data_IF_382696806020
#
_entry.id   IF_382696806020
#
_cell.length_a   1.000
_cell.length_b   1.000
_cell.length_c   1.000
_cell.angle_alpha   90.00
_cell.angle_beta   90.00
_cell.angle_gamma   90.00
#
_symmetry.space_group_name_H-M   'P 1'
#
loop_
_entity.id
_entity.type
_entity.pdbx_description
1 polymer ?
#
# COMPACT_ATOMS: atom_id res chain seq x y z
N UNK A 1 36.94 -46.19 -10.93
CA UNK A 1 36.96 -46.55 -9.47
C UNK A 1 35.61 -46.81 -9.29
N UNK A 2 34.38 -48.14 -9.43
CA UNK A 2 33.56 -48.50 -8.54
C UNK A 2 33.26 -48.42 -7.36
N UNK A 3 32.67 -48.29 -6.59
CA UNK A 3 32.41 -48.97 -5.15
C UNK A 3 31.54 -49.55 -5.10
N UNK A 4 31.53 -51.01 -5.24
CA UNK A 4 30.56 -51.53 -5.20
C UNK A 4 30.12 -51.86 -3.52
N UNK A 5 29.02 -51.45 -2.95
CA UNK A 5 28.11 -51.54 -1.54
C UNK A 5 27.15 -52.53 -2.16
N UNK A 6 27.89 -53.67 -0.97
CA UNK A 6 26.75 -54.68 -1.17
C UNK A 6 25.16 -53.94 0.18
N UNK A 7 24.56 -54.76 -0.39
CA UNK A 7 22.75 -54.35 0.64
C UNK A 7 23.47 -54.58 2.01
N UNK A 8 22.93 -53.62 2.69
CA UNK A 8 22.97 -53.71 4.55
C UNK A 8 21.54 -54.66 4.58
N UNK A 9 22.02 -55.83 4.93
CA UNK A 9 20.93 -56.73 5.36
C UNK A 9 20.06 -56.07 6.67
N UNK A 10 18.88 -55.64 6.37
CA UNK A 10 18.30 -55.60 7.67
C UNK A 10 17.76 -54.19 8.33
N UNK A 11 18.15 -53.16 7.01
CA UNK A 11 17.44 -51.68 7.80
C UNK A 11 16.18 -51.73 6.69
N UNK A 12 15.09 -51.37 6.86
CA UNK A 12 14.36 -51.10 6.13
C UNK A 12 14.00 -50.48 5.07
N UNK A 13 13.59 -50.16 4.02
CA UNK A 13 14.34 -49.23 2.83
C UNK A 13 13.85 -47.63 3.10
N UNK A 14 12.90 -47.51 3.63
CA UNK A 14 12.45 -46.29 4.76
C UNK A 14 13.32 -45.44 5.35
N UNK A 15 14.31 -46.36 5.99
CA UNK A 15 15.61 -45.45 6.85
C UNK A 15 16.51 -45.48 6.36
N UNK A 16 16.81 -45.62 4.67
CA UNK A 16 18.33 -45.21 3.62
C UNK A 16 17.84 -43.69 3.12
N UNK A 17 19.17 -43.12 2.88
CA UNK A 17 19.22 -41.77 2.67
C UNK A 17 18.91 -42.16 0.58
N UNK A 18 17.93 -41.24 -0.04
CA UNK A 18 17.70 -41.59 -1.27
C UNK A 18 19.03 -41.62 -2.45
N UNK A 19 19.87 -40.97 -1.76
CA UNK A 19 21.13 -40.37 -2.67
C UNK A 19 22.62 -41.47 -2.23
N UNK A 20 23.02 -41.26 -1.54
CA UNK A 20 23.80 -42.18 -0.78
C UNK A 20 23.98 -43.47 -0.31
N UNK A 21 22.74 -44.34 0.46
CA UNK A 21 21.88 -45.18 0.84
C UNK A 21 22.69 -45.67 1.88
N UNK A 22 22.97 -44.52 3.04
CA UNK A 22 23.44 -44.52 4.26
C UNK A 22 22.33 -44.71 4.84
N UNK A 23 22.52 -45.64 6.05
CA UNK A 23 20.94 -45.94 7.07
C UNK A 23 21.29 -44.34 7.43
N UNK A 24 19.81 -43.66 7.95
CA UNK A 24 19.51 -42.37 8.43
C UNK A 24 18.63 -42.74 9.86
N UNK A 25 18.63 -41.71 10.30
CA UNK A 25 17.93 -41.82 12.00
C UNK A 25 16.65 -41.97 11.67
N UNK A 26 15.53 -42.29 12.55
CA UNK A 26 14.10 -42.44 12.45
C UNK A 26 13.98 -40.44 12.10
N UNK A 27 14.36 -39.89 13.03
CA UNK A 27 13.84 -38.57 12.96
C UNK A 27 13.74 -38.04 11.51
N UNK A 28 15.24 -38.49 10.95
CA UNK A 28 15.87 -38.18 9.30
C UNK A 28 14.82 -38.60 8.41
N UNK A 29 14.12 -40.30 8.84
CA UNK A 29 13.66 -40.33 7.91
C UNK A 29 11.81 -39.61 7.69
N UNK A 30 11.65 -39.32 9.01
CA UNK A 30 10.03 -38.39 8.93
C UNK A 30 10.09 -36.98 7.99
N UNK A 31 11.42 -36.57 8.05
CA UNK A 31 11.24 -35.40 6.91
C UNK A 31 11.40 -35.83 5.69
N UNK A 32 10.66 -35.97 5.09
CA UNK A 32 10.71 -36.09 3.85
C UNK A 32 11.00 -34.74 2.49
N UNK A 33 11.44 -34.83 1.92
CA UNK A 33 11.44 -34.07 0.52
C UNK A 33 10.41 -33.89 -0.22
N UNK A 34 9.53 -32.79 -1.02
CA UNK A 34 8.71 -32.74 -2.00
C UNK A 34 9.19 -33.94 -2.75
N UNK A 35 10.25 -34.24 -3.28
CA UNK A 35 10.21 -35.25 -4.22
C UNK A 35 9.66 -36.67 -3.78
N UNK A 36 9.56 -37.01 -2.41
CA UNK A 36 8.71 -38.13 -2.08
C UNK A 36 9.80 -39.07 -0.69
N UNK A 37 11.18 -38.56 -1.58
CA UNK A 37 12.52 -38.82 -0.63
C UNK A 37 12.64 -38.57 0.58
N UNK A 38 13.31 -39.58 1.69
CA UNK A 38 14.06 -39.04 2.70
C UNK A 38 15.56 -38.41 2.61
N UNK A 39 15.92 -38.47 3.34
CA UNK A 39 17.96 -37.58 3.01
C UNK A 39 18.53 -37.58 4.28
N UNK A 40 19.59 -37.99 4.59
CA UNK A 40 20.67 -37.95 5.61
C UNK A 40 20.95 -36.14 5.26
N UNK A 41 21.51 -35.59 6.61
CA UNK A 41 21.65 -34.10 6.74
C UNK A 41 22.33 -33.31 5.93
N UNK A 42 23.90 -34.03 5.23
CA UNK A 42 24.42 -33.53 3.93
C UNK A 42 23.57 -33.10 2.92
N UNK A 43 22.47 -34.41 2.43
CA UNK A 43 21.72 -34.68 1.21
C UNK A 43 20.22 -34.04 1.14
N UNK A 44 19.62 -33.56 2.01
CA UNK A 44 18.62 -33.02 2.09
C UNK A 44 18.16 -31.73 1.61
N UNK A 45 19.32 -31.13 1.67
CA UNK A 45 19.13 -29.49 0.33
C UNK A 45 19.05 -30.47 -0.71
N UNK A 46 17.97 -29.16 -1.36
CA UNK A 46 17.52 -29.82 -3.00
C UNK A 46 18.54 -29.72 -4.05
N UNK A 47 19.67 -28.91 -4.08
CA UNK A 47 20.67 -29.20 -4.79
C UNK A 47 21.93 -29.78 -4.39
N UNK A 48 21.53 -30.33 -3.29
CA UNK A 48 22.65 -31.79 -2.83
C UNK A 48 22.19 -33.17 -2.89
N UNK A 49 21.19 -33.60 -3.22
CA UNK A 49 20.49 -34.46 -4.23
C UNK A 49 19.57 -34.68 -5.58
N UNK A 50 20.11 -33.37 -6.46
CA UNK A 50 19.32 -33.22 -7.80
C UNK A 50 18.22 -33.41 -8.22
N UNK A 51 16.93 -32.32 -6.45
CA UNK A 51 15.92 -32.70 -6.90
C UNK A 51 15.57 -32.37 -8.17
N UNK A 52 14.44 -33.30 -8.47
CA UNK A 52 13.43 -33.42 -9.62
C UNK A 52 12.14 -33.13 -9.09
N UNK A 53 11.54 -32.12 -7.94
CA UNK A 53 10.76 -31.19 -7.67
C UNK A 53 10.81 -29.70 -8.34
N UNK A 54 9.92 -29.13 -8.81
CA UNK A 54 10.17 -27.70 -9.69
C UNK A 54 9.91 -26.67 -8.36
N UNK A 55 10.73 -26.74 -7.91
CA UNK A 55 10.91 -25.69 -6.32
C UNK A 55 11.00 -24.35 -7.41
N UNK A 56 11.17 -23.82 -8.06
CA UNK A 56 10.87 -22.12 -8.92
C UNK A 56 9.67 -22.18 -9.49
N UNK A 57 8.86 -23.43 -10.18
CA UNK A 57 7.77 -22.94 -10.02
C UNK A 57 6.73 -22.72 -8.87
N UNK A 58 6.72 -23.56 -7.80
CA UNK A 58 6.10 -23.84 -6.40
C UNK A 58 6.48 -22.41 -6.11
N UNK A 59 7.64 -21.79 -6.13
CA UNK A 59 7.65 -20.40 -5.23
C UNK A 59 7.19 -19.01 -5.86
N UNK A 60 7.18 -18.97 -7.62
CA UNK A 60 6.96 -18.49 -8.37
C UNK A 60 4.98 -18.33 -7.96
N UNK A 61 4.85 -19.37 -8.09
CA UNK A 61 2.80 -19.63 -7.73
C UNK A 61 2.88 -19.17 -6.08
N UNK A 62 3.28 -19.93 -5.46
CA UNK A 62 3.45 -18.53 -3.90
C UNK A 62 3.51 -17.29 -3.64
N UNK A 63 4.73 -16.80 -4.56
CA UNK A 63 4.61 -15.01 -4.66
C UNK A 63 3.73 -14.71 -5.47
N UNK A 64 3.06 -15.32 -6.59
CA UNK A 64 2.00 -14.65 -6.91
C UNK A 64 0.58 -14.89 -6.39
N UNK A 65 0.73 -15.38 -5.56
CA UNK A 65 -0.57 -15.78 -4.41
C UNK A 65 -1.13 -14.70 -3.70
N UNK A 66 0.24 -14.49 -2.88
CA UNK A 66 0.95 -13.70 -1.72
C UNK A 66 1.07 -12.81 -2.30
N UNK A 67 1.46 -11.78 -3.56
CA UNK A 67 1.45 -10.68 -3.51
C UNK A 67 -0.10 -9.62 -3.73
N UNK A 68 -0.07 -8.89 -3.15
CA UNK A 68 -1.39 -7.80 -3.23
C UNK A 68 -0.72 -7.35 -4.50
N UNK A 69 -2.13 -7.33 -5.38
CA UNK A 69 -2.18 -6.60 -6.76
C UNK A 69 -1.92 -5.31 -6.43
N UNK A 70 -0.90 -4.40 -6.74
CA UNK A 70 -0.96 -2.87 -6.62
C UNK A 70 -1.52 -2.36 -7.67
N UNK A 71 -3.10 -2.45 -8.00
CA UNK A 71 -3.41 -1.61 -9.24
C UNK A 71 -3.72 -0.30 -8.32
N UNK A 72 -3.74 0.71 -8.46
CA UNK A 72 -4.17 1.79 -8.04
C UNK A 72 -5.74 2.01 -8.03
N UNK A 73 -6.58 1.60 -6.83
CA UNK A 73 -7.99 1.83 -7.84
C UNK A 73 -8.76 3.12 -8.43
N UNK A 74 -7.81 4.20 -8.10
CA UNK A 74 -8.39 5.08 -8.70
C UNK A 74 -8.13 4.67 -10.34
N UNK A 75 -6.62 4.57 -11.11
CA UNK A 75 -6.66 4.34 -12.85
C UNK A 75 -7.83 3.39 -12.80
N UNK A 76 -8.24 2.27 -12.31
CA UNK A 76 -9.65 1.58 -13.14
C UNK A 76 -10.86 2.39 -12.91
N UNK A 77 -11.16 3.59 -12.23
CA UNK A 77 -12.50 4.20 -12.09
C UNK A 77 -12.64 5.38 -13.46
N UNK A 78 -14.09 4.98 -14.12
CA UNK A 78 -14.25 5.68 -15.04
C UNK A 78 -14.74 6.87 -15.07
N UNK A 79 -15.58 7.00 -13.77
CA UNK A 79 -16.80 8.52 -14.04
C UNK A 79 -16.40 9.21 -12.75
N UNK A 80 -16.23 10.37 -12.54
CA UNK A 80 -16.33 11.40 -11.17
C UNK A 80 -17.13 11.02 -10.10
N UNK A 81 -18.65 10.47 -10.78
CA UNK A 81 -19.13 9.90 -9.46
C UNK A 81 -19.02 8.69 -8.91
N UNK A 82 -18.32 7.79 -9.44
CA UNK A 82 -17.49 6.49 -8.74
C UNK A 82 -16.02 6.97 -8.06
N UNK A 83 -15.94 7.98 -8.51
CA UNK A 83 -14.78 8.36 -7.98
C UNK A 83 -15.50 9.36 -6.60
N UNK A 84 -16.30 10.31 -6.49
CA UNK A 84 -16.48 10.94 -5.21
C UNK A 84 -17.43 9.38 -4.33
N UNK A 85 -18.22 9.19 -4.82
CA UNK A 85 -18.15 7.48 -3.89
C UNK A 85 -16.82 7.06 -2.87
N UNK A 86 -16.16 6.69 -4.08
CA UNK A 86 -14.89 6.11 -3.13
C UNK A 86 -13.86 7.19 -2.50
N UNK A 87 -13.94 8.63 -2.46
CA UNK A 87 -13.43 9.42 -2.11
C UNK A 87 -14.45 9.35 -0.82
N UNK A 88 -16.09 10.08 -0.15
CA UNK A 88 -16.74 9.34 0.57
C UNK A 88 -16.07 8.55 1.74
N UNK A 89 -16.06 7.16 1.14
CA UNK A 89 -15.42 5.85 1.97
C UNK A 89 -14.73 6.46 2.49
N UNK A 90 -13.08 7.42 2.03
CA UNK A 90 -11.91 7.55 2.86
C UNK A 90 -12.18 8.65 3.52
N UNK A 91 -13.31 9.31 3.89
CA UNK A 91 -13.40 10.71 4.39
C UNK A 91 -14.61 10.68 5.16
N UNK A 92 -15.08 9.44 5.73
CA UNK A 92 -16.17 9.61 6.88
C UNK A 92 -16.42 10.47 8.39
N UNK A 93 -14.92 10.73 8.71
CA UNK A 93 -14.45 11.73 10.02
C UNK A 93 -15.00 13.34 10.02
N UNK A 94 -15.33 13.99 10.66
CA UNK A 94 -15.20 15.03 10.26
C UNK A 94 -13.87 15.45 10.65
N UNK A 95 -13.29 15.33 11.40
CA UNK A 95 -11.86 15.25 12.27
C UNK A 95 -10.97 15.38 10.74
N UNK A 96 -10.65 14.30 10.05
CA UNK A 96 -10.33 14.33 8.57
C UNK A 96 -10.74 15.66 7.89
N UNK A 97 -12.08 15.87 7.42
CA UNK A 97 -12.18 17.19 6.86
C UNK A 97 -11.96 17.96 7.49
N UNK A 98 -11.69 18.83 9.03
CA UNK A 98 -11.09 19.54 9.34
C UNK A 98 -9.59 19.65 9.02
N UNK A 99 -8.79 18.72 8.71
CA UNK A 99 -7.16 18.41 8.48
C UNK A 99 -6.87 18.63 7.65
N UNK A 100 -8.03 18.64 6.48
CA UNK A 100 -7.78 18.62 4.99
C UNK A 100 -8.10 20.33 4.63
N UNK A 101 -9.08 20.95 5.62
CA UNK A 101 -9.48 22.29 5.25
C UNK A 101 -8.56 22.75 6.13
N UNK A 102 -7.89 22.68 6.99
CA UNK A 102 -6.67 23.48 7.33
C UNK A 102 -4.93 23.22 6.33
N UNK A 103 -5.38 22.16 5.86
CA UNK A 103 -4.39 22.04 4.45
C UNK A 103 -4.30 22.98 3.57
N UNK A 104 -5.79 22.83 2.82
CA UNK A 104 -5.88 23.90 2.01
C UNK A 104 -5.87 25.52 2.37
N UNK A 105 -6.34 25.86 3.86
CA UNK A 105 -5.38 26.97 4.35
C UNK A 105 -4.21 27.67 3.97
N UNK A 106 -3.23 26.58 4.43
CA UNK A 106 -2.02 26.70 4.43
C UNK A 106 -1.59 26.34 3.15
N UNK A 107 -2.25 26.19 2.00
CA UNK A 107 -1.76 26.04 0.66
C UNK A 107 -2.12 27.36 0.30
N UNK A 108 -3.08 27.90 0.55
CA UNK A 108 -3.66 29.17 0.01
C UNK A 108 -2.80 30.23 0.91
N UNK A 109 -3.04 30.24 1.83
CA UNK A 109 -2.11 31.21 2.58
C UNK A 109 -0.74 31.11 1.68
N UNK A 110 0.32 30.20 1.89
CA UNK A 110 1.56 30.40 1.31
C UNK A 110 1.49 30.50 -0.62
N UNK A 111 0.16 30.22 -0.92
CA UNK A 111 0.17 30.77 -2.40
C UNK A 111 -0.23 31.80 -2.62
N UNK A 112 -1.14 33.05 -1.81
CA UNK A 112 -1.07 34.48 -1.88
C UNK A 112 0.28 35.05 -1.65
N UNK A 113 1.04 34.97 -0.52
CA UNK A 113 2.31 35.26 0.11
C UNK A 113 3.28 35.46 -1.63
N UNK A 114 3.24 34.07 -1.59
CA UNK A 114 3.84 33.73 -2.70
C UNK A 114 3.74 34.93 -4.62
N UNK A 115 2.00 34.88 -4.39
CA UNK A 115 1.60 35.51 -5.49
C UNK A 115 2.27 37.70 -5.03
N UNK A 116 2.02 37.57 -4.05
CA UNK A 116 2.13 39.79 -2.86
C UNK A 116 3.91 39.37 -3.69
N UNK A 117 4.78 38.31 -2.98
CA UNK A 117 6.19 38.29 -3.83
C UNK A 117 6.64 38.26 -5.06
N UNK A 118 5.63 37.89 -6.37
CA UNK A 118 5.80 37.85 -7.63
C UNK A 118 5.28 39.01 -8.04
N UNK A 119 4.19 39.87 -7.64
CA UNK A 119 3.84 41.26 -7.71
C UNK A 119 4.94 42.15 -7.45
N UNK A 120 5.58 41.97 -6.76
CA UNK A 120 6.24 43.15 -5.74
C UNK A 120 7.56 42.81 -6.30
N UNK A 121 8.26 41.99 -6.48
CA UNK A 121 9.86 41.90 -7.18
C UNK A 121 9.62 41.04 -8.35
N UNK A 122 8.17 40.99 -9.39
CA UNK A 122 8.57 40.43 -10.47
C UNK A 122 8.80 39.11 -10.66
N UNK A 123 8.86 38.07 -9.66
CA UNK A 123 9.40 37.28 -10.03
C UNK A 123 8.78 35.87 -9.48
N UNK A 124 7.93 35.37 -11.11
CA UNK A 124 7.19 34.27 -10.93
C UNK A 124 7.58 32.89 -10.18
N UNK A 125 9.22 32.96 -9.87
CA UNK A 125 9.33 31.70 -9.47
C UNK A 125 9.30 31.48 -8.21
N UNK A 126 9.22 32.52 -7.59
CA UNK A 126 8.75 32.99 -6.04
C UNK A 126 7.47 32.27 -5.94
N UNK A 127 6.03 32.40 -7.02
CA UNK A 127 4.91 32.14 -6.50
C UNK A 127 5.39 30.34 -6.83
N UNK A 128 5.79 29.74 -7.59
CA UNK A 128 5.79 28.61 -7.36
C UNK A 128 6.75 27.90 -6.44
N UNK A 129 7.76 28.40 -6.19
CA UNK A 129 8.11 27.97 -4.84
C UNK A 129 7.61 28.14 -3.44
N UNK A 130 6.82 28.26 -3.40
CA UNK A 130 5.34 28.56 -1.92
C UNK A 130 4.73 27.92 -2.62
N UNK A 131 4.43 27.88 -3.26
CA UNK A 131 2.72 26.65 -3.79
C UNK A 131 3.26 25.40 -3.31
N UNK A 132 4.69 25.24 -3.82
CA UNK A 132 5.14 23.71 -3.76
C UNK A 132 5.43 23.59 -3.06
N UNK A 133 6.03 23.94 -1.18
CA UNK A 133 6.36 24.13 0.02
C UNK A 133 4.89 24.27 0.60
N UNK A 134 4.29 24.96 0.23
CA UNK A 134 2.78 25.43 0.95
C UNK A 134 1.82 23.91 0.55
N UNK A 135 2.31 23.31 -0.29
CA UNK A 135 1.84 21.81 -1.00
C UNK A 135 2.12 20.93 0.25
N UNK A 136 3.84 20.68 0.33
CA UNK A 136 4.30 19.69 0.86
C UNK A 136 4.74 20.21 2.60
N UNK A 137 4.15 21.10 3.32
CA UNK A 137 3.73 21.37 4.52
C UNK A 137 2.37 20.88 4.37
N UNK A 138 1.49 21.67 3.57
CA UNK A 138 0.24 20.85 3.91
C UNK A 138 -0.17 18.81 3.52
N UNK A 139 1.03 18.33 3.02
CA UNK A 139 1.16 16.81 3.34
C UNK A 139 1.58 16.25 4.22
N UNK A 140 2.52 17.13 4.81
CA UNK A 140 2.87 16.35 6.35
C UNK A 140 2.36 17.25 7.42
N UNK A 141 1.41 18.05 7.32
CA UNK A 141 -0.25 18.55 8.42
C UNK A 141 -1.39 17.43 8.30
N UNK A 142 -1.64 17.04 7.22
CA UNK A 142 -2.90 16.18 7.12
C UNK A 142 -2.35 14.80 7.38
N UNK A 143 -0.99 14.05 6.69
CA UNK A 143 -0.09 12.66 7.42
C UNK A 143 0.65 12.69 8.17
N UNK A 144 1.34 13.30 8.56
CA UNK A 144 2.66 13.69 9.01
C UNK A 144 2.42 13.78 10.54
N UNK A 145 1.32 14.56 10.73
CA UNK A 145 1.39 15.48 11.92
C UNK A 145 0.45 14.12 13.15
N UNK A 146 -0.36 13.79 12.43
CA UNK A 146 -1.21 12.56 13.04
C UNK A 146 -0.59 11.41 13.64
N UNK A 147 0.50 10.72 13.27
CA UNK A 147 0.95 9.52 13.37
C UNK A 147 2.27 10.27 14.43
N UNK A 148 3.03 11.57 14.03
CA UNK A 148 3.72 11.85 15.58
C UNK A 148 2.71 12.32 16.51
N UNK A 149 1.34 12.54 16.58
CA UNK A 149 0.62 13.13 17.45
C UNK A 149 0.24 11.36 17.96
N UNK A 150 0.23 10.79 17.36
CA UNK A 150 -0.29 9.86 18.20
C UNK A 150 -2.29 9.13 18.00
N UNK A 151 -2.60 10.49 16.80
CA UNK A 151 -3.68 10.57 16.32
C UNK A 151 -4.21 8.93 15.81
N UNK A 152 -5.44 9.09 15.01
CA UNK A 152 -6.10 8.11 13.91
C UNK A 152 -5.09 8.44 12.77
N UNK A 153 -4.48 7.40 11.98
CA UNK A 153 -3.91 7.79 11.15
C UNK A 153 -4.78 7.95 10.12
N UNK A 154 -5.08 9.02 8.99
CA UNK A 154 -6.14 9.53 8.17
C UNK A 154 -5.50 8.64 7.43
N UNK A 155 -5.98 7.45 6.97
CA UNK A 155 -6.28 6.94 5.52
C UNK A 155 -7.04 7.47 4.41
N UNK A 156 -6.83 8.84 4.43
CA UNK A 156 -7.34 9.34 2.92
C UNK A 156 -6.70 9.02 1.27
N UNK A 157 -7.71 8.44 0.80
CA UNK A 157 -7.91 8.01 -0.80
C UNK A 157 -8.55 9.11 -1.38
N UNK A 158 -8.17 9.08 -2.21
CA UNK A 158 -9.14 10.27 -3.71
C UNK A 158 -9.29 11.46 -3.37
N UNK A 159 -8.44 12.03 -2.60
CA UNK A 159 -8.39 13.56 -2.18
C UNK A 159 -7.26 14.22 -2.85
N UNK A 160 -7.18 15.86 -3.55
CA UNK A 160 -5.80 16.30 -3.36
C UNK A 160 -4.74 16.21 -2.78
N UNK A 161 -4.75 15.65 -1.44
CA UNK A 161 -3.82 15.47 -0.37
C UNK A 161 -3.48 13.98 -0.61
N UNK A 162 -4.42 13.41 -1.32
CA UNK A 162 -3.52 11.49 -1.68
C UNK A 162 -2.50 11.33 -3.20
N UNK A 163 -2.18 10.62 -3.08
CA UNK A 163 -1.40 9.82 -3.87
C UNK A 163 -1.88 9.75 -5.39
N UNK A 164 -3.45 9.85 -4.84
CA UNK A 164 -4.24 9.58 -6.08
C UNK A 164 -4.27 10.77 -7.44
N UNK A 165 -3.87 11.93 -6.78
CA UNK A 165 -4.03 13.91 -7.51
C UNK A 165 -3.12 13.19 -8.30
N UNK A 166 -2.02 12.42 -8.76
CA UNK A 166 -0.86 12.05 -9.41
C UNK A 166 -1.35 11.56 -10.83
N UNK A 167 -2.66 10.77 -10.66
CA UNK A 167 -3.22 9.77 -11.73
C UNK A 167 -4.22 10.88 -12.39
N UNK A 168 -5.24 11.32 -11.28
CA UNK A 168 -6.72 12.09 -11.55
C UNK A 168 -6.79 13.04 -10.90
N UNK A 169 -6.17 14.60 -11.21
CA UNK A 169 -5.75 15.30 -10.22
C UNK A 169 -6.95 16.60 -10.40
N UNK A 170 -7.59 16.32 -11.46
CA UNK A 170 -8.91 16.63 -11.87
C UNK A 170 -10.37 16.53 -11.04
N UNK A 171 -10.18 15.32 -10.46
CA UNK A 171 -10.73 14.39 -10.34
C UNK A 171 -11.39 14.17 -8.65
N UNK A 172 -9.77 14.51 -8.21
CA UNK A 172 -9.39 14.80 -6.98
C UNK A 172 -10.09 16.36 -6.40
N UNK A 173 -9.80 17.40 -6.89
CA UNK A 173 -10.51 18.49 -7.03
C UNK A 173 -11.70 18.69 -6.99
N UNK A 174 -12.05 18.02 -8.01
CA UNK A 174 -13.66 17.71 -8.16
C UNK A 174 -14.90 17.21 -6.95
N UNK A 175 -13.96 16.10 -6.32
CA UNK A 175 -14.85 15.74 -5.12
C UNK A 175 -14.63 16.06 -3.43
N UNK A 176 -13.65 17.33 -3.69
CA UNK A 176 -13.41 18.09 -2.87
C UNK A 176 -14.68 18.81 -2.83
N UNK A 177 -14.50 20.10 -4.43
CA UNK A 177 -15.26 20.89 -4.41
C UNK A 177 -16.71 20.55 -4.61
N UNK A 178 -17.04 19.35 -4.74
CA UNK A 178 -18.56 18.97 -4.65
C UNK A 178 -18.85 18.67 -2.96
N UNK A 179 -17.72 18.03 -2.17
CA UNK A 179 -17.96 17.90 -0.88
C UNK A 179 -18.14 19.20 -0.09
N UNK A 180 -17.47 20.03 -0.48
CA UNK A 180 -17.80 21.54 -0.20
C UNK A 180 -19.32 22.17 -0.14
N UNK A 181 -19.23 21.77 -1.61
CA UNK A 181 -21.01 22.56 -2.21
C UNK A 181 -22.00 21.95 -1.30
N UNK A 182 -21.99 20.66 -0.84
CA UNK A 182 -22.62 19.78 0.42
C UNK A 182 -22.89 19.86 1.40
N UNK A 183 -21.41 20.65 1.95
CA UNK A 183 -21.36 21.18 3.17
C UNK A 183 -22.00 22.62 3.29
N UNK A 184 -22.09 23.02 2.51
CA UNK A 184 -22.28 24.54 1.84
C UNK A 184 -24.20 24.79 1.89
N UNK A 185 -24.96 23.55 1.07
CA UNK A 185 -26.03 23.52 1.16
C UNK A 185 -26.83 22.74 2.56
N UNK A 186 -25.84 22.05 3.07
CA UNK A 186 -26.88 22.01 4.45
C UNK A 186 -27.14 22.96 5.50
N UNK A 187 -25.20 23.77 5.64
CA UNK A 187 -25.59 24.93 6.23
C UNK A 187 -26.84 25.68 6.13
N UNK A 188 -26.91 25.98 4.32
CA UNK A 188 -27.90 27.05 4.39
C UNK A 188 -29.41 26.22 4.78
N UNK A 189 -29.89 25.03 4.57
CA UNK A 189 -30.86 25.14 5.07
C UNK A 189 -31.72 24.89 6.66
N UNK A 190 -29.85 24.91 7.29
CA UNK A 190 -30.27 24.94 8.67
C UNK A 190 -30.32 26.45 8.54
N UNK A 191 -29.89 27.13 8.06
CA UNK A 191 -30.07 28.41 8.41
C UNK A 191 -31.47 29.10 7.97
N UNK A 192 -31.68 29.02 6.74
CA UNK A 192 -33.46 28.68 6.16
C UNK A 192 -34.72 28.16 7.28
N UNK A 193 -33.93 27.19 7.80
CA UNK A 193 -34.57 26.23 9.00
C UNK A 193 -35.04 27.02 10.68
N UNK A 194 -34.00 27.88 10.64
CA UNK A 194 -33.72 29.17 11.85
C UNK A 194 -34.00 30.37 11.90
N UNK A 195 -34.46 30.79 10.49
CA UNK A 195 -35.17 31.82 10.18
C UNK A 195 -36.28 31.69 10.22
N UNK A 196 -37.27 30.36 9.69
CA UNK A 196 -38.35 30.04 9.51
C UNK A 196 -39.14 29.99 11.16
N UNK A 197 -38.30 29.41 12.21
CA UNK A 197 -38.77 29.43 13.49
C UNK A 197 -38.45 30.40 14.43
N UNK A 198 -38.43 31.29 14.27
CA UNK A 198 -38.04 32.87 15.40
C UNK A 198 -38.76 33.47 14.40
#
# INVERSE_FOLDING_TARGET
MASSRSPVRGVPEDRQCGHCRRRISLVESTIRCRCGLAFCERHRAAESHECQFDWRQMQRDKVARENPKVIQASSKLGSSKEWFEQYCKHHPERSTQLLHLMGFLLVAAMSFRGLLLCVSQGAFILFLRQLVLGYFLAMVLVHGLPQVLSLPASSCRFCVFSWDVLTKPQWCLAAECQKAKEHLNVALAKGQHGLKRS
#
